data_IF_652383069791
#
_entry.id   IF_652383069791
#
_cell.length_a   1.000
_cell.length_b   1.000
_cell.length_c   1.000
_cell.angle_alpha   90.00
_cell.angle_beta   90.00
_cell.angle_gamma   90.00
#
_symmetry.space_group_name_H-M   'P 1'
#
loop_
_entity.id
_entity.type
_entity.pdbx_description
1 polymer ?
#
# COMPACT_ATOMS: atom_id res chain seq x y z
N UNK A 1 22.93 -5.50 -20.34
CA UNK A 1 23.20 -4.72 -19.28
C UNK A 1 22.54 -3.90 -18.28
N UNK A 2 22.87 -2.71 -17.66
CA UNK A 2 22.09 -2.26 -16.70
C UNK A 2 21.04 -1.31 -17.82
N UNK A 3 21.35 -1.12 -18.64
CA UNK A 3 20.75 0.15 -20.02
C UNK A 3 19.26 -0.89 -20.18
N UNK A 4 19.91 -2.36 -20.26
CA UNK A 4 19.11 -2.88 -21.07
C UNK A 4 17.74 -3.66 -20.10
N UNK A 5 18.14 -3.69 -18.48
CA UNK A 5 17.02 -3.46 -17.79
C UNK A 5 16.23 -2.78 -17.15
N UNK A 6 16.40 -1.33 -16.98
CA UNK A 6 15.83 -0.01 -17.11
C UNK A 6 14.86 0.01 -17.83
N UNK A 7 14.95 0.51 -19.27
CA UNK A 7 14.15 0.66 -20.33
C UNK A 7 13.08 0.04 -19.98
N UNK A 8 12.57 -1.33 -20.07
CA UNK A 8 11.57 -1.70 -20.01
C UNK A 8 10.84 -1.35 -18.41
N UNK A 9 11.76 -1.24 -17.44
CA UNK A 9 11.32 -1.20 -16.16
C UNK A 9 10.46 0.28 -16.35
N UNK A 10 10.66 1.23 -16.94
CA UNK A 10 10.30 2.37 -17.21
C UNK A 10 9.18 2.64 -17.70
N UNK A 11 9.77 2.22 -19.08
CA UNK A 11 7.99 1.66 -20.11
C UNK A 11 6.88 0.79 -19.32
N UNK A 12 7.13 0.08 -18.43
CA UNK A 12 6.21 -0.55 -17.60
C UNK A 12 5.54 0.24 -16.27
N UNK A 13 6.41 1.08 -15.77
CA UNK A 13 5.83 2.11 -15.12
C UNK A 13 5.00 3.13 -15.43
N UNK A 14 5.36 3.83 -16.85
CA UNK A 14 4.34 4.54 -17.89
C UNK A 14 3.26 4.04 -18.19
N UNK A 15 3.39 3.03 -18.59
CA UNK A 15 1.87 2.11 -18.63
C UNK A 15 0.79 2.24 -17.79
N UNK A 16 1.71 2.10 -16.66
CA UNK A 16 0.88 2.12 -14.69
C UNK A 16 0.52 2.98 -14.66
N UNK A 17 1.26 4.13 -15.04
CA UNK A 17 1.26 5.43 -14.14
C UNK A 17 0.26 6.65 -14.93
N UNK A 18 0.79 6.36 -16.57
CA UNK A 18 0.20 7.08 -17.51
C UNK A 18 0.57 8.70 -17.67
N UNK A 19 1.94 9.15 -16.55
CA UNK A 19 2.29 10.48 -16.78
C UNK A 19 3.66 9.93 -16.18
N UNK A 20 4.86 10.64 -17.21
CA UNK A 20 6.13 10.86 -17.03
C UNK A 20 6.39 11.46 -16.00
N UNK A 21 5.65 11.99 -15.37
CA UNK A 21 6.47 12.86 -14.09
C UNK A 21 5.75 12.31 -12.41
N UNK A 22 4.80 11.20 -12.66
CA UNK A 22 4.58 9.96 -11.46
C UNK A 22 5.78 8.84 -12.25
N UNK A 23 6.50 9.01 -12.78
CA UNK A 23 7.26 8.03 -13.00
C UNK A 23 8.62 8.28 -13.03
N UNK A 24 8.53 9.58 -13.16
CA UNK A 24 10.25 10.40 -12.46
C UNK A 24 10.13 10.05 -10.82
N UNK A 25 9.00 10.19 -10.18
CA UNK A 25 8.56 10.61 -9.12
C UNK A 25 8.89 9.22 -7.99
N UNK A 26 8.39 8.05 -9.46
CA UNK A 26 8.69 6.66 -8.47
C UNK A 26 10.84 6.47 -8.67
N UNK A 27 11.15 6.62 -9.45
CA UNK A 27 12.14 6.39 -9.73
C UNK A 27 13.18 7.38 -8.96
N UNK A 28 13.02 8.47 -8.42
CA UNK A 28 13.65 9.03 -7.66
C UNK A 28 13.32 8.48 -6.31
N UNK A 29 12.79 7.70 -5.72
CA UNK A 29 12.49 7.21 -4.54
C UNK A 29 13.35 6.00 -4.39
N UNK A 30 14.16 5.20 -5.41
CA UNK A 30 14.44 3.96 -4.99
C UNK A 30 15.89 4.18 -5.85
N UNK A 31 16.79 3.39 -5.86
CA UNK A 31 18.31 2.43 -5.80
C UNK A 31 17.84 2.71 -7.53
N UNK A 32 18.46 2.80 -8.44
CA UNK A 32 18.24 2.73 -9.89
C UNK A 32 18.53 1.27 -10.50
N UNK A 33 19.62 0.09 -9.77
CA UNK A 33 19.74 -0.71 -9.48
C UNK A 33 18.31 -1.87 -8.92
N UNK A 34 17.52 -1.41 -8.37
CA UNK A 34 16.47 -2.04 -8.05
C UNK A 34 14.97 -2.01 -9.04
N UNK A 35 15.38 -0.78 -9.49
CA UNK A 35 14.02 -0.60 -10.40
C UNK A 35 13.14 -1.48 -10.82
N UNK A 36 14.31 -2.32 -12.02
CA UNK A 36 13.64 -3.42 -12.65
C UNK A 36 12.77 -4.50 -11.32
N UNK A 37 13.05 -4.97 -9.93
CA UNK A 37 12.60 -5.43 -9.04
C UNK A 37 11.03 -4.74 -8.73
N UNK A 38 11.40 -3.62 -7.98
CA UNK A 38 10.35 -2.76 -7.80
C UNK A 38 9.09 -2.47 -8.85
N UNK A 39 9.56 -2.01 -10.31
CA UNK A 39 8.73 -2.46 -10.99
C UNK A 39 7.67 -3.94 -11.55
N UNK A 40 8.34 -4.80 -11.21
CA UNK A 40 8.25 -6.25 -11.53
C UNK A 40 6.95 -6.01 -10.29
N UNK A 41 7.30 -5.87 -9.24
CA UNK A 41 6.33 -6.16 -7.55
C UNK A 41 5.22 -5.30 -8.34
N UNK A 42 5.39 -4.12 -8.55
CA UNK A 42 4.25 -2.77 -8.73
C UNK A 42 3.12 -3.75 -10.01
N UNK A 43 3.85 -3.71 -11.02
CA UNK A 43 2.75 -4.50 -12.01
C UNK A 43 1.70 -6.01 -11.61
N UNK A 44 2.33 -6.59 -10.80
CA UNK A 44 1.97 -8.00 -10.07
C UNK A 44 0.88 -7.20 -9.38
N UNK A 45 1.32 -6.46 -8.13
CA UNK A 45 -0.15 -5.71 -7.67
C UNK A 45 -0.82 -5.14 -7.87
N UNK A 46 -0.67 -4.11 -8.50
CA UNK A 46 -2.04 -3.32 -9.56
C UNK A 46 -2.64 -4.57 -10.36
N UNK A 47 -2.05 -5.33 -10.88
CA UNK A 47 -3.40 -6.41 -11.79
C UNK A 47 -3.77 -6.96 -10.69
N UNK A 48 -3.55 -7.59 -9.51
CA UNK A 48 -4.00 -7.90 -8.57
C UNK A 48 -5.71 -7.16 -7.74
N UNK A 49 -5.10 -5.56 -7.42
CA UNK A 49 -6.32 -4.75 -7.11
C UNK A 49 -7.59 -4.58 -8.31
N UNK A 50 -6.55 -4.63 -9.90
CA UNK A 50 -7.93 -4.29 -10.50
C UNK A 50 -8.43 -5.53 -10.79
N UNK A 51 -7.97 -6.99 -10.69
CA UNK A 51 -8.82 -8.24 -10.58
C UNK A 51 -9.91 -8.53 -9.01
N UNK A 52 -9.88 -7.35 -8.28
CA UNK A 52 -10.70 -6.89 -6.99
C UNK A 52 -11.77 -5.78 -7.39
N UNK A 53 -11.49 -5.33 -8.85
CA UNK A 53 -12.61 -4.49 -9.62
C UNK A 53 -11.95 -2.94 -9.41
N UNK A 54 -10.94 -2.67 -8.49
CA UNK A 54 -10.04 -1.42 -8.13
C UNK A 54 -9.96 -0.36 -9.66
N UNK A 55 -10.46 0.57 -9.55
CA UNK A 55 -10.20 1.33 -10.66
C UNK A 55 -8.84 1.66 -10.70
N UNK A 56 -7.82 1.65 -11.93
CA UNK A 56 -6.64 2.18 -12.26
C UNK A 56 -6.45 3.40 -11.68
N UNK A 57 -7.29 4.24 -11.72
CA UNK A 57 -7.39 5.80 -11.09
C UNK A 57 -7.35 6.08 -9.55
N UNK A 58 -7.72 5.20 -9.26
CA UNK A 58 -8.25 5.20 -7.88
C UNK A 58 -6.16 4.51 -7.10
N UNK A 59 -6.04 3.63 -7.76
CA UNK A 59 -4.63 2.84 -7.28
C UNK A 59 -3.63 3.97 -8.01
N UNK A 60 -3.26 4.66 -8.59
CA UNK A 60 -2.48 5.56 -9.18
C UNK A 60 -2.52 6.84 -8.55
N UNK A 61 -4.32 7.65 -8.36
CA UNK A 61 -4.10 8.36 -6.92
C UNK A 61 -3.42 7.75 -5.17
N UNK A 62 -3.56 6.56 -5.39
CA UNK A 62 -2.92 6.05 -3.93
C UNK A 62 -1.73 6.34 -4.20
N UNK A 63 -1.01 5.63 -5.07
CA UNK A 63 0.35 5.17 -5.30
C UNK A 63 1.27 7.17 -5.45
N UNK A 64 0.62 7.74 -6.31
CA UNK A 64 1.07 8.95 -6.49
C UNK A 64 1.86 9.46 -4.51
N UNK A 65 0.64 9.46 -3.83
CA UNK A 65 0.74 10.18 -2.70
C UNK A 65 1.81 8.83 -1.72
N UNK A 66 1.92 7.70 -2.05
CA UNK A 66 2.61 6.97 -1.02
C UNK A 66 2.80 5.44 -1.68
N UNK A 67 4.09 5.26 -2.64
CA UNK A 67 4.13 4.32 -3.95
C UNK A 67 4.68 3.04 -2.49
N UNK A 68 5.75 3.28 -1.55
CA UNK A 68 5.80 2.12 -1.02
C UNK A 68 5.27 0.94 -0.62
N UNK A 69 3.88 1.19 -0.36
CA UNK A 69 3.10 -0.21 0.26
C UNK A 69 3.18 -0.90 -1.15
N UNK A 70 3.10 -0.50 -2.51
CA UNK A 70 2.38 -1.14 -3.72
C UNK A 70 4.00 -1.56 -4.01
N UNK A 71 4.89 -1.35 -3.80
CA UNK A 71 6.09 -1.96 -4.17
C UNK A 71 6.45 -3.37 -4.12
N UNK A 72 5.80 -3.74 -2.52
CA UNK A 72 6.38 -4.37 -1.55
C UNK A 72 6.06 -6.05 -2.41
N UNK A 73 6.77 -7.12 -2.17
CA UNK A 73 7.20 -8.58 -2.62
C UNK A 73 5.12 -8.65 -2.70
N UNK A 74 4.88 -9.86 -4.03
CA UNK A 74 3.47 -10.31 -4.04
C UNK A 74 2.67 -10.83 -2.74
N UNK A 75 3.62 -11.67 -2.30
CA UNK A 75 3.32 -12.21 -1.45
C UNK A 75 2.93 -11.87 -0.10
N UNK A 76 3.97 -10.66 0.22
CA UNK A 76 3.60 -9.35 1.27
C UNK A 76 1.84 -8.75 0.95
N UNK A 77 1.90 -8.45 -0.52
CA UNK A 77 0.85 -7.70 -0.90
C UNK A 77 -0.37 -7.94 -0.81
N UNK A 78 -0.56 -9.57 -1.19
CA UNK A 78 -1.50 -10.49 -0.76
C UNK A 78 -2.10 -10.16 0.53
N UNK A 79 -0.99 -10.77 1.56
CA UNK A 79 -1.09 -10.62 2.86
C UNK A 79 -1.42 -9.42 3.75
N UNK A 80 -1.09 -8.32 2.95
CA UNK A 80 -1.88 -6.97 3.21
C UNK A 80 -3.57 -6.81 3.31
N UNK A 81 -3.44 -7.08 1.57
CA UNK A 81 -5.00 -7.52 0.92
C UNK A 81 -5.87 -8.15 2.08
N UNK A 82 -5.37 -9.72 2.35
CA UNK A 82 -5.89 -10.11 3.33
C UNK A 82 -6.41 -10.09 4.43
N UNK A 83 -5.17 -9.00 5.53
CA UNK A 83 -5.28 -8.59 6.34
C UNK A 83 -6.75 -7.31 6.41
N UNK A 84 -6.39 -6.33 5.41
CA UNK A 84 -7.07 -5.68 5.08
C UNK A 84 -8.43 -5.89 5.26
N UNK A 85 -9.43 -7.16 5.01
CA UNK A 85 -10.66 -7.65 4.54
C UNK A 85 -10.95 -8.10 5.93
N UNK A 86 -9.89 -9.27 5.99
CA UNK A 86 -10.53 -10.62 7.58
C UNK A 86 -10.28 -9.89 8.52
N UNK A 87 -9.45 -9.31 9.40
CA UNK A 87 -8.79 -9.17 10.23
C UNK A 87 -9.82 -7.43 10.21
N UNK A 88 -9.80 -6.54 9.37
CA UNK A 88 -9.98 -5.57 9.85
C UNK A 88 -11.00 -4.82 9.05
N UNK A 89 -11.78 -6.05 8.75
CA UNK A 89 -13.18 -5.63 7.47
C UNK A 89 -12.89 -4.84 6.63
N UNK A 90 -12.26 -4.12 5.98
CA UNK A 90 -12.33 -3.64 5.28
C UNK A 90 -12.50 -4.21 3.91
N UNK A 91 -13.50 -3.66 3.33
CA UNK A 91 -14.22 -4.11 2.22
C UNK A 91 -13.63 -3.83 0.79
N UNK A 92 -12.61 -4.71 -0.45
CA UNK A 92 -12.21 -4.15 -1.22
C UNK A 92 -12.87 -3.29 -2.10
N UNK A 93 -14.28 -2.98 -2.04
CA UNK A 93 -15.13 -2.09 -2.74
C UNK A 93 -14.95 -0.54 -2.12
N UNK A 94 -14.71 -0.85 -0.70
CA UNK A 94 -14.75 0.49 -0.07
C UNK A 94 -13.34 1.50 -0.47
N UNK A 95 -13.70 2.51 -0.47
CA UNK A 95 -12.84 3.89 -1.00
C UNK A 95 -11.48 3.54 0.30
N UNK A 96 -11.84 2.77 1.01
CA UNK A 96 -10.67 2.68 2.06
C UNK A 96 -9.70 1.57 2.20
N UNK A 97 -10.43 0.95 1.49
CA UNK A 97 -9.34 -0.38 1.00
C UNK A 97 -7.97 -0.02 0.95
N UNK A 98 -7.29 0.56 0.19
CA UNK A 98 -6.32 1.25 -0.14
C UNK A 98 -5.29 1.98 1.00
N UNK A 99 -6.28 2.36 1.79
CA UNK A 99 -5.80 3.37 2.91
C UNK A 99 -5.67 1.99 3.86
N UNK A 100 -6.20 1.46 4.00
CA UNK A 100 -5.53 -0.14 5.29
C UNK A 100 -4.33 -0.68 4.16
N UNK A 101 -4.54 -0.90 3.22
CA UNK A 101 -3.21 -1.43 2.60
C UNK A 101 -1.73 -0.41 3.21
N UNK A 102 -2.05 0.55 2.63
CA UNK A 102 -0.87 1.61 3.01
C UNK A 102 -0.62 1.46 4.23
N UNK A 103 -1.68 1.33 5.35
CA UNK A 103 -1.03 1.69 6.61
C UNK A 103 -0.35 -0.25 6.87
N UNK A 104 -1.12 -1.18 6.53
CA UNK A 104 -0.83 -2.07 6.83
C UNK A 104 0.88 -2.29 6.38
N UNK A 105 1.42 -2.02 5.19
CA UNK A 105 2.25 -1.89 4.19
C UNK A 105 3.23 -0.81 4.86
N UNK A 106 3.32 -0.11 5.70
CA UNK A 106 3.99 0.69 6.39
C UNK A 106 4.29 0.21 8.09
N UNK A 107 3.72 -0.50 8.64
CA UNK A 107 3.26 -0.90 9.78
C UNK A 107 3.48 -2.31 10.04
N UNK A 108 4.86 -2.70 11.12
CA UNK A 108 4.52 -3.75 10.83
C UNK A 108 3.64 -4.54 12.23
N UNK A 109 3.52 -6.01 12.56
CA UNK A 109 2.49 -6.46 13.31
C UNK A 109 2.14 -6.07 14.97
N UNK A 110 3.51 -5.86 15.42
CA UNK A 110 3.64 -5.21 16.79
C UNK A 110 3.44 -3.87 16.58
N UNK A 111 3.61 -3.08 15.85
CA UNK A 111 3.76 -1.15 15.79
C UNK A 111 2.13 -1.28 15.70
N UNK A 112 1.45 -2.24 15.03
CA UNK A 112 -0.27 -1.95 14.75
C UNK A 112 -1.21 -2.52 16.18
N UNK A 113 -0.41 -3.75 16.98
CA UNK A 113 -1.12 -4.08 17.50
C UNK A 113 -0.58 -3.03 19.41
N UNK A 114 0.40 -2.38 19.34
CA UNK A 114 0.98 -1.25 20.66
C UNK A 114 0.16 -0.31 19.99
N UNK A 115 -0.42 0.29 19.02
CA UNK A 115 -1.48 1.42 18.78
C UNK A 115 -2.68 1.01 18.90
N UNK A 116 -3.58 -0.13 18.70
CA UNK A 116 -4.37 -1.05 19.43
C UNK A 116 -4.55 -0.85 20.82
N UNK A 117 -3.31 -1.14 21.97
CA UNK A 117 -3.24 -1.11 23.14
C UNK A 117 -3.66 0.39 23.85
N UNK A 118 -2.94 0.91 22.98
CA UNK A 118 -3.25 2.48 23.23
C UNK A 118 -4.61 2.60 23.30
N UNK A 119 -5.54 2.58 22.41
CA UNK A 119 -7.14 3.11 22.24
C UNK A 119 -7.68 1.94 23.63
N UNK A 120 -7.02 0.37 23.86
CA UNK A 120 -7.77 -0.32 24.66
C UNK A 120 -7.50 0.19 26.27
N UNK A 121 -6.37 1.30 26.80
CA UNK A 121 -6.04 1.86 27.71
C UNK A 121 -6.83 2.70 28.31
N UNK A 122 -7.92 3.66 26.74
CA UNK A 122 -8.86 4.47 27.17
C UNK A 122 -10.10 3.56 27.52
N UNK A 123 -10.25 2.44 27.71
CA UNK A 123 -11.15 1.70 27.72
C UNK A 123 -12.27 1.33 26.33
N UNK A 124 -11.59 1.04 25.56
CA UNK A 124 -11.75 1.28 23.95
C UNK A 124 -11.97 -0.54 24.70
N UNK A 125 -12.65 -1.40 23.66
CA UNK A 125 -12.80 -2.95 23.03
C UNK A 125 -11.89 -3.13 21.65
N UNK A 126 -11.72 -4.14 21.85
CA UNK A 126 -11.19 -4.42 20.41
C UNK A 126 -11.57 -4.15 19.13
N UNK A 127 -12.93 -4.48 19.08
CA UNK A 127 -14.04 -4.55 18.20
C UNK A 127 -13.89 -3.12 17.55
N UNK A 128 -14.37 -2.19 19.08
CA UNK A 128 -14.00 -0.53 18.41
C UNK A 128 -12.64 -0.19 17.86
N UNK A 129 -11.96 -0.52 18.31
CA UNK A 129 -10.83 -0.21 17.19
C UNK A 129 -10.82 -0.84 16.15
N UNK A 130 -11.30 -1.79 15.68
CA UNK A 130 -11.57 -2.70 14.73
C UNK A 130 -12.67 -1.61 13.67
N UNK A 131 -13.68 -1.48 14.24
CA UNK A 131 -14.58 -0.11 13.71
C UNK A 131 -14.00 0.79 13.21
N UNK A 132 -13.37 1.72 14.12
CA UNK A 132 -12.71 3.05 14.10
C UNK A 132 -11.54 2.90 12.55
N UNK A 133 -11.01 1.55 12.44
CA UNK A 133 -10.12 1.31 11.33
C UNK A 133 -10.66 0.91 10.16
N UNK A 134 -11.66 0.49 10.26
CA UNK A 134 -12.88 0.45 8.91
C UNK A 134 -13.05 1.22 8.37
N UNK A 135 -13.80 2.35 9.38
CA UNK A 135 -13.84 3.75 8.84
C UNK A 135 -12.86 4.96 8.25
N UNK A 136 -11.26 4.61 8.92
CA UNK A 136 -10.49 5.56 9.09
C UNK A 136 -9.19 4.66 9.25
N UNK A 137 -8.46 4.02 8.01
CA UNK A 137 -7.36 3.13 8.57
C UNK A 137 -6.02 3.96 8.92
N UNK A 138 -6.18 5.35 8.73
CA UNK A 138 -4.96 6.04 9.11
C UNK A 138 -5.01 6.86 10.64
N UNK A 139 -6.10 6.43 11.42
CA UNK A 139 -5.91 6.21 12.80
C UNK A 139 -5.00 5.20 13.80
N UNK A 140 -4.29 4.37 12.83
CA UNK A 140 -3.50 3.69 13.23
C UNK A 140 -2.24 4.11 12.67
N UNK A 141 -2.30 4.93 11.53
CA UNK A 141 -0.94 5.32 10.75
C UNK A 141 -0.12 6.32 11.29
N UNK A 142 -0.53 6.94 12.04
CA UNK A 142 -0.20 8.78 13.39
C UNK A 142 1.42 7.54 14.04
N UNK A 143 2.45 7.95 13.58
CA UNK A 143 3.69 7.75 14.93
C UNK A 143 3.41 8.81 15.70
N UNK A 144 3.77 8.11 17.06
CA UNK A 144 3.37 9.43 18.57
C UNK A 144 4.85 10.06 18.01
N UNK A 145 4.23 11.37 18.05
CA UNK A 145 5.03 12.46 18.20
C UNK A 145 6.66 12.03 19.53
N UNK A 146 7.09 12.07 19.11
CA UNK A 146 8.26 11.94 20.16
C UNK A 146 8.42 13.09 20.72
#
# INVERSE_FOLDING_TARGET
>A
SLDSAIRPAVEALRAIMGSDEDVVRIIKGFKLNTLPLVTKHLVRNVSLLQAQGIPIESIRKRIRQHSTPFIRKPATFKDMMARAETKWGVSPHSTMFLYAIHVLGCLNEKNIESKCQVFESFGWDRSDVVDLFRHNPLCLGISEQK
#
